data_IF_521093815107
#
_entry.id   IF_521093815107
#
_cell.length_a   1.000
_cell.length_b   1.000
_cell.length_c   1.000
_cell.angle_alpha   90.00
_cell.angle_beta   90.00
_cell.angle_gamma   90.00
#
_symmetry.space_group_name_H-M   'P 1'
#
loop_
_entity.id
_entity.type
_entity.pdbx_description
1 polymer ?
#
# COMPACT_ATOMS: atom_id res chain seq x y z
N UNK A 1 -5.23 -20.60 16.90
CA UNK A 1 -4.37 -20.90 16.02
C UNK A 1 -5.00 -19.57 15.11
N UNK A 2 -5.08 -18.28 15.55
CA UNK A 2 -5.47 -17.01 14.19
C UNK A 2 -4.92 -16.60 13.26
N UNK A 3 -4.37 -17.71 12.02
CA UNK A 3 -3.70 -17.23 10.89
C UNK A 3 -4.62 -16.04 10.80
N UNK A 4 -3.76 -15.01 10.57
CA UNK A 4 -4.57 -13.80 10.02
C UNK A 4 -4.14 -13.88 8.62
N UNK A 5 -5.18 -13.75 8.04
CA UNK A 5 -5.45 -13.68 6.15
C UNK A 5 -5.10 -12.71 5.69
N UNK A 6 -3.86 -12.49 5.12
CA UNK A 6 -3.91 -11.83 4.27
C UNK A 6 -3.20 -12.16 3.03
N UNK A 7 -4.43 -11.74 2.24
CA UNK A 7 -3.94 -12.32 0.53
C UNK A 7 -3.08 -11.50 -0.02
N UNK A 8 -2.03 -11.69 0.40
CA UNK A 8 -0.94 -11.15 -0.74
C UNK A 8 -1.19 -11.14 -2.10
N UNK A 9 -1.35 -12.74 -2.65
CA UNK A 9 -1.33 -12.99 -3.73
C UNK A 9 -2.66 -11.77 -4.65
N UNK A 10 -3.52 -11.94 -3.93
CA UNK A 10 -4.68 -11.24 -4.63
C UNK A 10 -4.43 -9.52 -4.92
N UNK A 11 -3.53 -8.84 -3.82
CA UNK A 11 -3.08 -7.49 -3.13
C UNK A 11 -2.06 -7.40 -4.83
N UNK A 12 -1.02 -8.36 -5.19
CA UNK A 12 0.07 -8.18 -6.11
C UNK A 12 -0.70 -8.41 -7.10
N UNK A 13 -1.74 -9.33 -7.55
CA UNK A 13 -2.07 -8.99 -8.38
C UNK A 13 -3.32 -7.56 -9.13
N UNK A 14 -3.75 -7.25 -7.87
CA UNK A 14 -4.57 -5.92 -7.79
C UNK A 14 -3.74 -4.78 -8.72
N UNK A 15 -2.64 -4.56 -7.89
CA UNK A 15 -1.56 -3.95 -7.94
C UNK A 15 -1.14 -3.96 -9.65
N UNK A 16 -0.32 -5.12 -10.26
CA UNK A 16 -0.68 -5.56 -11.23
C UNK A 16 -1.46 -5.37 -12.37
N UNK A 17 -2.77 -5.33 -12.35
CA UNK A 17 -3.57 -5.12 -13.00
C UNK A 17 -3.97 -3.57 -13.13
N UNK A 18 -3.72 -2.73 -12.52
CA UNK A 18 -3.21 -1.29 -12.30
C UNK A 18 -2.11 -0.69 -13.02
N UNK A 19 -1.01 -1.82 -13.25
CA UNK A 19 -0.04 -1.19 -13.74
C UNK A 19 0.98 -0.59 -12.61
N UNK A 20 1.01 -1.17 -11.38
CA UNK A 20 1.66 -0.93 -10.43
C UNK A 20 2.20 -1.97 -9.94
N UNK A 21 3.92 -1.97 -10.40
CA UNK A 21 5.13 -3.20 -10.01
C UNK A 21 5.19 -3.60 -8.20
N UNK A 22 4.78 -4.36 -7.72
CA UNK A 22 5.33 -4.55 -6.57
C UNK A 22 6.79 -4.76 -6.43
N UNK A 23 7.50 -3.77 -5.44
CA UNK A 23 9.24 -3.56 -5.13
C UNK A 23 9.19 -4.72 -4.38
N UNK A 24 8.90 -4.84 -3.07
CA UNK A 24 9.72 -5.41 -1.97
C UNK A 24 7.61 -5.43 -1.25
N UNK A 25 7.75 -6.90 -0.65
CA UNK A 25 6.43 -6.95 0.01
C UNK A 25 7.02 -7.37 1.45
N UNK A 26 6.70 -6.88 2.35
CA UNK A 26 6.83 -7.40 3.79
C UNK A 26 5.72 -7.99 4.47
N UNK A 27 5.93 -9.12 5.40
CA UNK A 27 4.35 -9.09 6.51
C UNK A 27 3.07 -8.86 6.36
N UNK A 28 3.42 -7.17 6.41
CA UNK A 28 2.44 -6.03 6.57
C UNK A 28 2.27 -5.72 5.63
N UNK A 29 3.32 -4.95 4.87
CA UNK A 29 3.90 -3.94 3.97
C UNK A 29 4.31 -4.52 2.61
N UNK A 30 3.36 -3.56 1.53
CA UNK A 30 3.67 -3.73 -0.20
C UNK A 30 3.90 -2.30 -0.57
N UNK A 31 5.02 -2.53 -1.38
CA UNK A 31 5.89 -1.54 -1.87
C UNK A 31 5.43 -1.58 -3.38
N UNK A 32 5.44 0.04 -3.80
CA UNK A 32 5.20 0.02 -5.40
C UNK A 32 6.39 0.58 -5.85
N UNK A 33 7.19 0.26 -7.27
CA UNK A 33 8.29 0.61 -7.88
C UNK A 33 8.59 1.94 -7.52
N UNK A 34 7.51 3.03 -7.97
CA UNK A 34 7.84 4.36 -8.00
C UNK A 34 7.78 5.01 -5.93
N UNK A 35 7.60 4.19 -5.74
CA UNK A 35 7.25 4.53 -3.95
C UNK A 35 6.30 5.49 -4.12
N UNK A 36 5.21 5.44 -5.03
CA UNK A 36 3.84 6.76 -4.62
C UNK A 36 3.12 6.76 -3.79
N UNK A 37 3.15 5.44 -3.54
CA UNK A 37 2.21 4.85 -2.18
C UNK A 37 2.57 3.41 -1.78
N UNK A 38 1.96 3.29 -0.97
CA UNK A 38 2.02 1.54 0.00
C UNK A 38 0.77 1.30 0.43
N UNK A 39 0.89 -0.30 0.36
CA UNK A 39 -0.26 -1.10 1.32
C UNK A 39 0.14 -1.45 2.61
N UNK A 40 -0.88 -1.37 3.81
CA UNK A 40 -0.56 -2.05 4.74
C UNK A 40 -1.51 -2.93 5.21
N UNK A 41 -1.35 -3.97 5.04
CA UNK A 41 -2.16 -5.27 5.83
C UNK A 41 -2.69 -4.69 7.36
N UNK A 42 -4.15 -4.49 7.66
CA UNK A 42 -4.36 -4.62 9.01
C UNK A 42 -4.58 -5.85 9.83
N UNK A 43 -4.66 -6.14 11.22
CA UNK A 43 -4.07 -7.34 11.72
C UNK A 43 -5.28 -8.36 11.66
N UNK A 44 -6.88 -7.30 11.27
CA UNK A 44 -8.04 -7.94 11.05
C UNK A 44 -8.59 -8.38 9.35
N UNK A 45 -8.41 -9.20 8.66
CA UNK A 45 -8.69 -9.62 7.57
C UNK A 45 -7.96 -8.74 6.19
N UNK A 46 -9.41 -8.68 5.41
CA UNK A 46 -8.54 -8.64 3.86
C UNK A 46 -8.67 -7.02 3.61
N UNK A 47 -8.27 -6.26 5.25
CA UNK A 47 -8.65 -4.82 4.94
C UNK A 47 -6.98 -4.15 4.77
N UNK A 48 -6.82 -3.33 3.97
CA UNK A 48 -5.55 -2.43 3.74
C UNK A 48 -5.55 -1.01 4.07
N UNK A 49 -4.56 -0.61 4.64
CA UNK A 49 -4.67 0.81 4.70
C UNK A 49 -3.83 1.19 3.69
N UNK A 50 -4.01 2.76 3.00
CA UNK A 50 -3.54 3.04 1.88
C UNK A 50 -2.58 3.98 2.29
N UNK A 51 -1.21 4.49 2.29
CA UNK A 51 -0.73 6.06 2.54
C UNK A 51 -0.21 6.18 0.89
N UNK A 52 0.10 7.82 0.85
CA UNK A 52 0.15 8.16 -0.10
C UNK A 52 1.69 8.76 0.69
N UNK A 53 2.93 8.66 -0.63
CA UNK A 53 4.17 9.39 -0.44
C UNK A 53 4.07 11.23 0.26
N UNK A 54 4.86 11.42 0.63
CA UNK A 54 4.67 12.58 0.71
C UNK A 54 4.96 13.73 -0.30
N UNK A 55 5.93 13.14 -1.07
CA UNK A 55 6.47 13.34 -2.72
C UNK A 55 5.38 13.07 -3.58
N UNK A 56 4.42 12.03 -3.26
CA UNK A 56 3.56 11.94 -4.69
C UNK A 56 2.75 13.36 -4.85
N UNK A 57 2.71 13.81 -6.19
CA UNK A 57 1.90 14.90 -6.49
C UNK A 57 0.14 14.58 -6.23
N UNK A 58 -0.18 15.46 -5.71
CA UNK A 58 -1.81 15.36 -4.82
C UNK A 58 -2.60 14.77 -6.26
N UNK A 59 -2.97 15.00 -7.63
CA UNK A 59 -3.46 14.93 -8.97
C UNK A 59 -2.64 13.31 -8.87
N UNK A 60 -1.88 12.22 -9.00
CA UNK A 60 -1.27 11.50 -9.24
C UNK A 60 -2.20 10.36 -7.82
N UNK A 61 -1.98 11.07 -6.53
CA UNK A 61 -2.51 10.06 -5.59
C UNK A 61 -4.37 10.67 -6.02
N UNK A 62 -4.59 11.13 -6.29
CA UNK A 62 -6.05 11.17 -6.47
C UNK A 62 -6.73 10.17 -7.23
N UNK A 63 -5.35 10.22 -8.16
CA UNK A 63 -6.10 8.74 -9.69
C UNK A 63 -6.06 7.48 -9.25
N UNK A 64 -5.05 7.23 -8.21
CA UNK A 64 -4.57 5.93 -7.82
C UNK A 64 -5.93 5.95 -6.60
N UNK A 65 -6.24 6.40 -5.94
CA UNK A 65 -7.44 6.47 -4.99
C UNK A 65 -8.41 6.09 -5.49
N UNK A 66 -8.88 6.73 -7.02
CA UNK A 66 -10.32 6.36 -7.37
C UNK A 66 -9.66 5.19 -8.53
N UNK A 67 -9.07 4.57 -8.40
CA UNK A 67 -8.45 3.84 -9.26
C UNK A 67 -8.40 2.06 -8.58
N UNK A 68 -7.68 2.32 -7.37
CA UNK A 68 -7.54 1.26 -6.58
C UNK A 68 -8.69 0.65 -5.35
N UNK A 69 -8.96 1.52 -5.00
CA UNK A 69 -10.68 1.32 -4.22
C UNK A 69 -11.47 0.39 -5.03
N UNK A 70 -11.72 1.13 -6.13
CA UNK A 70 -12.81 0.30 -6.36
C UNK A 70 -12.53 -1.46 -7.63
N UNK A 71 -11.08 -1.00 -7.33
CA UNK A 71 -10.39 -2.35 -7.90
C UNK A 71 -10.30 -3.73 -6.58
N UNK A 72 -9.61 -3.27 -5.26
CA UNK A 72 -9.51 -3.64 -4.05
C UNK A 72 -11.22 -4.33 -3.90
N UNK A 73 -12.17 -3.78 -3.80
CA UNK A 73 -13.68 -3.90 -3.21
C UNK A 73 -14.11 -5.33 -4.33
N UNK A 74 -14.00 -4.72 -5.81
CA UNK A 74 -13.75 -6.26 -6.97
C UNK A 74 -13.64 -7.51 -6.42
N UNK A 75 -12.46 -7.65 -5.77
CA UNK A 75 -11.59 -9.17 -5.32
C UNK A 75 -12.00 -8.86 -4.37
N UNK A 76 -12.95 -8.45 -3.48
CA UNK A 76 -13.06 -8.70 -1.58
C UNK A 76 -11.98 -7.81 -0.48
N UNK A 77 -10.96 -7.43 -1.37
CA UNK A 77 -10.24 -6.37 -0.50
C UNK A 77 -11.02 -4.83 -0.19
N UNK A 78 -10.74 -4.25 1.01
CA UNK A 78 -11.27 -3.66 2.22
C UNK A 78 -10.19 -1.99 1.98
N UNK A 79 -9.97 -1.13 0.93
CA UNK A 79 -8.79 -0.42 1.02
C UNK A 79 -9.17 0.98 1.67
N UNK A 80 -8.59 1.01 2.52
CA UNK A 80 -9.29 3.02 3.25
C UNK A 80 -7.79 3.38 3.00
N UNK A 81 -8.05 5.03 2.24
CA UNK A 81 -6.94 5.83 2.48
C UNK A 81 -6.70 6.52 4.20
N UNK A 82 -5.64 6.20 4.65
CA UNK A 82 -4.85 6.15 6.09
C UNK A 82 -4.06 7.48 6.18
N UNK A 83 -3.28 8.12 5.67
CA UNK A 83 -2.54 9.22 5.34
C UNK A 83 -1.52 9.39 4.19
N UNK A 84 -0.12 9.72 4.53
CA UNK A 84 0.94 9.38 3.83
C UNK A 84 1.84 8.67 4.12
N UNK A 85 3.26 8.65 3.89
CA UNK A 85 4.33 8.28 4.38
C UNK A 85 5.57 9.07 4.32
N UNK A 86 6.57 8.69 5.04
CA UNK A 86 7.92 9.46 4.15
C UNK A 86 9.33 8.03 4.27
N UNK A 87 9.93 8.39 2.92
CA UNK A 87 11.60 7.09 3.26
C UNK A 87 12.45 8.29 3.78
N UNK A 88 12.98 7.85 4.68
CA UNK A 88 14.45 8.43 4.92
C UNK A 88 15.54 7.37 5.08
N UNK A 89 16.51 7.50 4.04
CA UNK A 89 17.45 6.62 3.71
C UNK A 89 18.51 6.35 5.35
N UNK A 90 19.35 5.62 5.84
CA UNK A 90 20.20 5.65 6.46
C UNK A 90 21.21 4.96 6.29
N UNK A 91 22.55 5.49 6.61
CA UNK A 91 23.95 4.64 6.51
C UNK A 91 24.30 3.58 5.84
N UNK A 92 23.39 2.69 6.72
CA UNK A 92 24.04 1.29 6.88
C UNK A 92 22.97 0.43 6.09
N UNK A 93 22.18 1.26 4.68
CA UNK A 93 21.31 0.25 4.02
C UNK A 93 19.63 0.37 4.28
N UNK A 94 19.82 0.38 5.47
CA UNK A 94 18.28 0.56 6.35
C UNK A 94 17.53 1.76 5.99
N UNK A 95 16.04 1.76 5.93
CA UNK A 95 14.93 2.90 5.47
C UNK A 95 14.26 2.50 6.64
N UNK A 96 14.18 4.24 6.91
CA UNK A 96 13.22 4.56 8.09
C UNK A 96 12.01 5.08 7.49
N UNK A 97 10.54 4.48 7.82
CA UNK A 97 9.45 4.61 7.29
C UNK A 97 8.94 5.26 8.36
N UNK A 98 8.38 6.63 8.12
CA UNK A 98 8.00 7.45 8.55
C UNK A 98 5.90 7.58 7.79
N UNK A 99 5.10 7.41 9.30
CA UNK A 99 3.40 7.14 8.48
C UNK A 99 3.03 8.59 9.49
N UNK A 100 2.13 9.02 8.71
CA UNK A 100 1.51 10.66 9.22
C UNK A 100 -0.03 10.22 8.86
N UNK A 101 -0.79 9.74 10.02
CA UNK A 101 -2.23 9.45 9.92
C UNK A 101 -2.78 10.92 9.34
N UNK A 102 -4.19 10.59 8.84
CA UNK A 102 -5.50 11.61 8.50
C UNK A 102 -6.49 11.78 10.14
#
# INVERSE_FOLDING_TARGET
MTTSFRPLGTVIQLLEELGHEVTYAYDDLVFVNDNDFLLQFNNEGPALSLFFNQNCPKHNAENIEQSIIPAGDRMGLSIVKKGQFNIIGQADENLRIEFFNN
#
